data_IF_714110568663
#
_entry.id   IF_714110568663
#
_cell.length_a   1.000
_cell.length_b   1.000
_cell.length_c   1.000
_cell.angle_alpha   90.00
_cell.angle_beta   90.00
_cell.angle_gamma   90.00
#
_symmetry.space_group_name_H-M   'P 1'
#
loop_
_entity.id
_entity.type
_entity.pdbx_description
1 polymer ?
#
# COMPACT_ATOMS: atom_id res chain seq x y z
N UNK A 1 -20.95 -39.95 5.87
CA UNK A 1 -20.26 -39.63 6.65
C UNK A 1 -19.49 -38.51 5.97
N UNK A 2 -18.91 -38.93 4.31
CA UNK A 2 -17.99 -38.61 3.67
C UNK A 2 -18.19 -36.91 3.09
N UNK A 3 -19.60 -36.66 2.83
CA UNK A 3 -19.83 -35.83 2.90
C UNK A 3 -19.91 -34.45 3.20
N UNK A 4 -20.08 -34.87 4.93
CA UNK A 4 -19.78 -33.47 5.87
C UNK A 4 -18.41 -33.41 5.76
N UNK A 5 -17.39 -34.49 5.84
CA UNK A 5 -15.74 -34.21 5.81
C UNK A 5 -15.71 -33.28 4.64
N UNK A 6 -15.97 -33.60 3.12
CA UNK A 6 -15.57 -32.53 2.24
C UNK A 6 -15.91 -31.34 2.34
N UNK A 7 -17.24 -31.31 3.27
CA UNK A 7 -17.56 -29.43 3.57
C UNK A 7 -16.79 -28.69 4.73
N UNK A 8 -16.03 -29.57 5.57
CA UNK A 8 -15.10 -29.23 6.71
C UNK A 8 -13.96 -28.83 6.13
N UNK A 9 -13.51 -29.55 5.21
CA UNK A 9 -11.76 -29.52 4.09
C UNK A 9 -12.24 -28.38 3.86
N UNK A 10 -13.44 -27.75 3.32
CA UNK A 10 -13.22 -26.42 2.36
C UNK A 10 -13.42 -24.85 3.25
N UNK A 11 -14.21 -25.62 4.45
CA UNK A 11 -13.35 -24.13 5.77
C UNK A 11 -12.58 -24.14 5.86
N UNK A 12 -11.43 -24.96 6.39
CA UNK A 12 -10.99 -24.84 7.07
C UNK A 12 -9.58 -24.06 6.09
N UNK A 13 -9.26 -24.16 4.39
CA UNK A 13 -8.80 -23.83 3.68
C UNK A 13 -8.92 -21.96 3.18
N UNK A 14 -10.35 -21.93 3.91
CA UNK A 14 -10.36 -20.51 3.64
C UNK A 14 -10.14 -19.47 4.64
N UNK A 15 -9.72 -19.90 5.88
CA UNK A 15 -9.29 -19.76 7.35
C UNK A 15 -8.18 -18.49 7.40
N UNK A 16 -7.08 -19.14 6.52
CA UNK A 16 -5.89 -19.06 6.22
C UNK A 16 -5.40 -17.50 5.48
N UNK A 17 -6.52 -17.03 5.13
CA UNK A 17 -6.44 -16.03 4.13
C UNK A 17 -6.34 -14.48 4.99
N UNK A 18 -7.14 -14.90 6.05
CA UNK A 18 -6.97 -13.33 6.97
C UNK A 18 -5.90 -12.85 8.01
N UNK A 19 -5.31 -13.54 8.41
CA UNK A 19 -4.23 -13.65 9.72
C UNK A 19 -3.04 -13.25 9.61
N UNK A 20 -2.95 -11.89 8.26
CA UNK A 20 -1.65 -10.86 8.32
C UNK A 20 -1.77 -9.46 8.38
N UNK A 21 -2.88 -9.19 9.47
CA UNK A 21 -3.19 -7.44 9.34
C UNK A 21 -2.69 -6.67 10.60
N UNK A 22 -1.58 -7.46 11.38
CA UNK A 22 -1.14 -6.70 12.76
C UNK A 22 0.22 -6.53 12.61
N UNK A 23 0.92 -6.91 11.76
CA UNK A 23 2.40 -7.43 11.78
C UNK A 23 3.35 -5.82 11.86
N UNK A 24 2.94 -4.86 11.39
CA UNK A 24 3.74 -3.77 11.00
C UNK A 24 3.23 -2.30 11.90
N UNK A 25 3.22 -2.21 13.05
CA UNK A 25 2.52 -0.57 13.66
C UNK A 25 3.32 0.52 13.04
N UNK A 26 4.88 0.33 13.16
CA UNK A 26 5.56 1.91 12.17
C UNK A 26 5.05 2.15 11.12
N UNK A 27 4.74 0.85 10.17
CA UNK A 27 4.06 1.05 8.68
C UNK A 27 2.71 1.49 8.72
N UNK A 28 2.14 1.19 9.29
CA UNK A 28 0.61 1.63 9.75
C UNK A 28 1.19 3.22 9.47
N UNK A 29 1.76 4.30 10.31
CA UNK A 29 1.83 5.48 10.86
C UNK A 29 2.28 6.43 9.52
N UNK A 30 3.40 5.57 8.91
CA UNK A 30 3.95 5.75 7.42
C UNK A 30 3.48 6.05 6.24
N UNK A 31 2.15 4.95 6.10
CA UNK A 31 1.54 4.82 5.25
C UNK A 31 0.31 5.41 5.72
N UNK A 32 -0.64 6.01 7.02
CA UNK A 32 -1.38 7.33 7.14
C UNK A 32 -0.74 8.52 6.71
N UNK A 33 0.49 8.76 6.88
CA UNK A 33 1.44 10.32 6.22
C UNK A 33 1.36 10.29 5.07
N UNK A 34 1.61 9.49 4.18
CA UNK A 34 2.20 9.24 2.73
C UNK A 34 0.39 9.58 2.42
N UNK A 35 -0.83 8.80 2.79
CA UNK A 35 -2.03 9.08 2.61
C UNK A 35 -2.56 10.41 2.82
N UNK A 36 -2.42 10.68 4.12
CA UNK A 36 -2.70 12.44 4.52
C UNK A 36 -2.03 13.66 3.65
N UNK A 37 -0.80 13.37 2.91
CA UNK A 37 -0.20 14.06 2.19
C UNK A 37 -1.07 14.40 0.72
N UNK A 38 -1.32 13.19 0.06
CA UNK A 38 -1.62 13.07 -1.26
C UNK A 38 -3.15 13.67 -0.98
N UNK A 39 -3.98 13.44 -0.14
CA UNK A 39 -5.68 14.03 0.26
C UNK A 39 -5.38 15.43 0.73
N UNK A 40 -4.23 15.63 1.45
CA UNK A 40 -4.60 16.93 1.99
C UNK A 40 -3.75 17.87 0.65
N UNK A 41 -3.35 17.38 -0.31
CA UNK A 41 -2.25 18.22 -0.63
C UNK A 41 -3.76 18.77 -2.71
N UNK A 42 -3.52 19.73 -3.28
CA UNK A 42 -3.87 20.47 -4.00
C UNK A 42 -3.29 19.35 -5.58
N UNK A 43 -4.63 19.54 -6.33
CA UNK A 43 -4.07 19.01 -7.55
C UNK A 43 -3.01 19.56 -8.42
N UNK A 44 -2.80 20.66 -8.72
CA UNK A 44 -1.49 21.56 -8.94
C UNK A 44 -0.28 21.25 -8.15
N UNK A 45 -0.19 21.01 -6.85
CA UNK A 45 1.16 20.98 -6.24
C UNK A 45 1.59 19.40 -6.32
N UNK A 46 0.17 18.14 -6.46
CA UNK A 46 0.01 17.25 -6.58
C UNK A 46 1.40 16.74 -7.86
N UNK A 47 0.64 17.90 -9.12
CA UNK A 47 1.51 17.45 -10.66
C UNK A 47 2.86 18.08 -10.68
N UNK A 48 2.78 19.59 -10.07
CA UNK A 48 4.36 19.96 -9.70
C UNK A 48 5.58 19.20 -8.83
N UNK A 49 4.89 18.60 -8.23
CA UNK A 49 5.52 17.39 -6.94
C UNK A 49 5.86 16.35 -7.95
N UNK A 50 5.02 16.04 -8.81
CA UNK A 50 5.70 14.69 -9.74
C UNK A 50 6.74 15.10 -10.75
N UNK A 51 6.34 16.34 -11.36
CA UNK A 51 7.18 16.39 -12.40
C UNK A 51 8.63 16.92 -12.26
N UNK A 52 8.63 17.63 -10.68
CA UNK A 52 10.04 17.55 -10.15
C UNK A 52 10.79 16.76 -9.30
N UNK A 53 9.52 15.40 -8.89
CA UNK A 53 10.27 14.44 -8.24
C UNK A 53 11.24 13.39 -9.39
N UNK A 54 10.63 13.29 -10.59
CA UNK A 54 11.12 12.69 -11.82
C UNK A 54 12.59 13.30 -12.24
N UNK A 55 12.24 14.44 -11.82
CA UNK A 55 14.20 14.87 -12.38
C UNK A 55 15.03 15.11 -11.19
N UNK A 56 14.29 14.63 -10.04
CA UNK A 56 15.16 14.23 -8.33
C UNK A 56 15.93 12.86 -8.28
N UNK A 57 17.18 13.02 -7.68
CA UNK A 57 17.59 11.75 -7.29
C UNK A 57 16.54 11.60 -5.57
N UNK A 58 15.97 10.29 -5.54
CA UNK A 58 15.44 9.83 -4.12
C UNK A 58 16.47 10.10 -3.29
N UNK A 59 16.14 10.67 -2.18
CA UNK A 59 16.39 10.99 -0.80
C UNK A 59 17.09 9.32 -0.43
N UNK A 60 18.51 9.46 0.27
CA UNK A 60 18.97 8.23 1.03
C UNK A 60 18.07 7.79 1.93
N UNK A 61 17.15 8.05 2.33
CA UNK A 61 16.21 8.10 3.20
C UNK A 61 14.85 7.19 2.59
N UNK A 62 14.50 7.72 1.32
CA UNK A 62 13.93 6.96 0.25
C UNK A 62 14.44 6.07 -0.21
N UNK A 63 15.26 6.04 -0.51
CA UNK A 63 16.38 4.81 -1.16
C UNK A 63 16.01 3.63 -0.28
N UNK A 64 16.93 3.97 1.27
CA UNK A 64 16.38 2.89 2.08
C UNK A 64 15.55 2.00 2.49
N UNK A 65 14.23 3.15 2.69
CA UNK A 65 12.67 2.10 2.35
C UNK A 65 12.07 1.79 1.34
N UNK A 66 12.85 2.20 0.45
CA UNK A 66 12.42 1.29 -1.04
C UNK A 66 12.98 -0.22 -0.96
N UNK A 67 14.51 -0.06 -0.85
CA UNK A 67 15.39 -1.28 -0.71
C UNK A 67 14.91 -2.46 0.56
N UNK A 68 14.15 -1.76 1.70
CA UNK A 68 13.34 -2.59 2.69
C UNK A 68 12.07 -3.19 2.46
N UNK A 69 11.58 -2.35 1.72
CA UNK A 69 10.07 -2.62 0.93
C UNK A 69 10.31 -3.83 -0.03
N UNK A 70 11.84 -3.79 -1.06
CA UNK A 70 12.07 -4.93 -1.58
C UNK A 70 12.41 -6.34 -1.04
N UNK A 71 13.46 -6.40 0.06
CA UNK A 71 13.51 -7.57 0.89
C UNK A 71 12.47 -7.88 1.70
N UNK A 72 11.21 -7.15 2.26
CA UNK A 72 9.92 -8.17 2.76
C UNK A 72 9.06 -7.79 1.44
N UNK A 73 8.55 -8.77 1.38
CA UNK A 73 7.33 -8.54 0.32
C UNK A 73 6.01 -8.67 1.10
N UNK A 74 6.12 -9.33 2.39
CA UNK A 74 5.00 -9.26 2.95
C UNK A 74 4.80 -7.32 3.34
N UNK A 75 5.55 -6.89 4.28
CA UNK A 75 5.53 -5.84 4.41
C UNK A 75 5.13 -4.61 3.30
N UNK A 76 5.58 -5.20 2.20
CA UNK A 76 5.32 -4.11 0.65
C UNK A 76 3.75 -4.54 -0.01
N UNK A 77 3.75 -5.94 0.47
CA UNK A 77 2.20 -6.20 0.80
C UNK A 77 0.97 -5.31 1.18
N UNK A 78 1.46 -5.02 2.70
CA UNK A 78 0.66 -4.55 3.63
C UNK A 78 1.00 -3.14 3.06
N UNK A 79 2.11 -2.79 2.90
CA UNK A 79 2.08 -0.77 2.74
C UNK A 79 1.54 -1.03 1.41
N UNK A 80 1.48 -1.18 0.28
CA UNK A 80 0.96 -0.85 -0.91
C UNK A 80 -0.84 -1.36 -0.92
N UNK A 81 -1.56 -2.12 0.00
CA UNK A 81 -2.70 -2.38 -0.02
C UNK A 81 -3.37 -1.23 0.78
N UNK A 82 -2.42 -0.50 1.85
CA UNK A 82 -3.29 0.71 2.76
C UNK A 82 -2.78 1.96 1.97
N UNK A 83 -1.91 1.95 0.85
CA UNK A 83 -1.58 3.34 -0.01
C UNK A 83 -2.15 3.70 -1.10
N UNK A 84 -2.16 2.54 -1.67
CA UNK A 84 -2.79 2.43 -3.30
C UNK A 84 -3.70 2.77 -3.39
N UNK A 85 -5.15 2.09 -2.71
CA UNK A 85 -6.56 2.98 -3.01
C UNK A 85 -6.68 4.06 -2.96
N UNK A 86 -6.50 4.65 -1.83
CA UNK A 86 -6.88 5.91 -1.64
C UNK A 86 -5.64 7.45 -2.55
N UNK A 87 -4.38 6.77 -2.30
CA UNK A 87 -3.63 7.67 -3.94
C UNK A 87 -3.92 7.57 -4.98
N UNK A 88 -4.30 6.36 -5.69
CA UNK A 88 -4.99 6.24 -7.15
C UNK A 88 -6.42 7.11 -7.70
N UNK A 89 -7.25 7.06 -5.79
CA UNK A 89 -8.36 7.78 -6.23
C UNK A 89 -8.11 9.79 -6.43
N UNK A 90 -7.39 9.86 -5.29
CA UNK A 90 -6.78 11.14 -5.57
C UNK A 90 -6.11 11.48 -6.78
N UNK A 91 -5.35 10.54 -7.58
CA UNK A 91 -4.12 10.89 -8.63
C UNK A 91 -5.63 10.83 -9.87
N UNK A 92 -6.46 9.83 -9.84
CA UNK A 92 -7.18 9.74 -10.89
C UNK A 92 -8.54 11.00 -10.73
N UNK A 93 -9.11 11.64 -9.58
CA UNK A 93 -9.82 12.74 -9.40
C UNK A 93 -9.18 14.21 -9.87
N UNK A 94 -7.43 13.94 -9.98
CA UNK A 94 -6.99 14.94 -10.36
C UNK A 94 -6.21 15.25 -11.89
N UNK A 95 -6.88 13.95 -12.76
CA UNK A 95 -6.43 13.57 -13.85
C UNK A 95 -5.04 13.32 -13.96
N UNK A 96 -4.03 12.42 -13.11
CA UNK A 96 -2.86 12.21 -13.11
C UNK A 96 -2.43 10.43 -13.77
N UNK A 97 -4.01 9.86 -13.09
CA UNK A 97 -3.98 8.61 -14.22
C UNK A 97 -5.01 8.44 -14.89
N UNK A 98 -5.45 7.42 -15.56
CA UNK A 98 -6.76 7.84 -16.74
C UNK A 98 -7.53 6.35 -15.47
#
# INVERSE_FOLDING_TARGET
MARRLGWLAIVLVALTATAAIAQYPVLDMVAGKVVQKYQGSSCEQLWQERAHKNAQPKSEREQQAVQLLHDDPQMRAAFIDKVAAPIANKLFECGMIP
#
